data_IF_482399819363
#
_entry.id   IF_482399819363
#
_cell.length_a   1.000
_cell.length_b   1.000
_cell.length_c   1.000
_cell.angle_alpha   90.00
_cell.angle_beta   90.00
_cell.angle_gamma   90.00
#
_symmetry.space_group_name_H-M   'P 1'
#
loop_
_entity.id
_entity.type
_entity.pdbx_description
1 polymer ?
#
# COMPACT_ATOMS: atom_id res chain seq x y z
N UNK A 1 74.77 -9.08 53.65
CA UNK A 1 74.01 -9.90 52.76
C UNK A 1 72.96 -8.65 52.59
N UNK A 2 72.95 -7.66 52.21
CA UNK A 2 72.07 -6.65 51.18
C UNK A 2 72.38 -5.94 50.18
N UNK A 3 71.29 -5.90 49.26
CA UNK A 3 70.95 -5.00 48.19
C UNK A 3 71.26 -5.29 46.83
N UNK A 4 70.93 -5.78 45.86
CA UNK A 4 70.10 -4.19 45.06
C UNK A 4 69.14 -4.64 44.25
N UNK A 5 67.86 -3.25 43.77
CA UNK A 5 67.19 -3.82 43.10
C UNK A 5 67.00 -3.68 41.37
N UNK A 6 66.68 -4.02 40.66
CA UNK A 6 66.62 -4.03 39.08
C UNK A 6 65.45 -4.20 38.54
N UNK A 7 64.16 -3.93 38.35
CA UNK A 7 63.77 -2.58 37.57
C UNK A 7 64.06 -2.69 35.77
N UNK A 8 62.87 -3.72 35.29
CA UNK A 8 62.85 -4.01 33.72
C UNK A 8 61.97 -3.28 33.59
N UNK A 9 61.37 -1.92 32.78
CA UNK A 9 60.26 -1.32 32.40
C UNK A 9 60.45 -2.37 30.97
N UNK A 10 59.34 -2.37 30.28
CA UNK A 10 58.52 -3.16 28.83
C UNK A 10 58.20 -1.85 28.66
N UNK A 11 58.75 -1.26 27.67
CA UNK A 11 57.24 -0.19 26.43
C UNK A 11 56.38 -0.83 26.02
N UNK A 12 54.88 -0.63 25.76
CA UNK A 12 54.61 -1.09 24.50
C UNK A 12 54.67 -0.55 23.62
N UNK A 13 55.31 -0.50 22.50
CA UNK A 13 55.32 0.56 21.17
C UNK A 13 54.09 0.54 20.97
N UNK A 14 53.45 1.55 20.87
CA UNK A 14 51.56 1.92 20.05
C UNK A 14 52.31 2.06 18.42
N UNK A 15 52.13 0.82 18.06
CA UNK A 15 52.16 0.38 16.20
C UNK A 15 50.15 1.20 15.96
N UNK A 16 50.65 2.79 15.83
CA UNK A 16 49.48 3.30 15.17
C UNK A 16 48.96 2.66 13.87
N UNK A 17 48.00 2.28 13.81
CA UNK A 17 47.66 1.55 12.52
C UNK A 17 47.06 3.24 11.88
N UNK A 18 47.11 4.06 10.95
CA UNK A 18 46.38 4.67 10.38
C UNK A 18 45.30 4.19 9.66
N UNK A 19 44.52 4.57 10.64
CA UNK A 19 43.14 4.12 9.38
C UNK A 19 42.95 5.25 8.53
N UNK A 20 43.34 5.31 7.47
CA UNK A 20 42.98 6.03 6.03
C UNK A 20 41.57 5.90 5.95
N UNK A 21 40.97 6.96 6.37
CA UNK A 21 39.63 7.67 5.79
C UNK A 21 38.98 7.12 4.85
N UNK A 22 38.37 5.60 4.16
CA UNK A 22 37.89 5.53 2.88
C UNK A 22 36.58 6.81 2.85
N UNK A 23 37.01 8.40 2.19
CA UNK A 23 36.05 9.38 2.51
C UNK A 23 34.60 8.92 1.74
N UNK A 24 33.77 8.58 2.41
CA UNK A 24 32.35 8.47 1.77
C UNK A 24 31.77 9.16 0.67
N UNK A 25 31.69 8.89 -0.68
CA UNK A 25 31.55 9.88 -1.36
C UNK A 25 29.87 10.09 -0.54
N UNK A 26 29.61 11.21 -1.03
CA UNK A 26 28.32 12.31 -0.71
C UNK A 26 27.16 11.37 -1.19
N UNK A 27 25.96 11.08 -0.53
CA UNK A 27 25.43 10.42 -0.64
C UNK A 27 24.59 11.55 -1.70
N UNK A 28 23.92 10.89 -2.82
CA UNK A 28 23.04 11.61 -3.75
C UNK A 28 22.13 12.76 -2.95
N UNK A 29 22.76 14.02 -3.47
CA UNK A 29 21.52 15.62 -2.56
C UNK A 29 19.93 14.92 -3.45
N UNK A 30 19.45 14.94 -2.16
CA UNK A 30 17.82 14.88 -2.31
C UNK A 30 17.40 15.97 -2.81
N UNK A 31 16.46 15.46 -4.31
CA UNK A 31 15.94 16.44 -5.38
C UNK A 31 15.37 17.53 -4.88
N UNK A 32 15.87 18.61 -4.59
CA UNK A 32 15.16 19.81 -4.18
C UNK A 32 13.83 19.84 -4.25
N UNK A 33 13.73 19.95 -5.26
CA UNK A 33 11.77 20.29 -5.82
C UNK A 33 11.17 18.96 -5.30
N UNK A 34 11.61 17.89 -4.91
CA UNK A 34 10.48 16.96 -4.36
C UNK A 34 10.49 17.28 -3.32
N UNK A 35 11.54 17.72 -2.38
CA UNK A 35 11.59 18.21 -0.71
C UNK A 35 10.77 19.54 -0.46
N UNK A 36 10.93 20.30 -1.11
CA UNK A 36 9.87 21.44 -1.44
C UNK A 36 8.32 21.24 -1.11
N UNK A 37 8.26 20.13 -2.48
CA UNK A 37 6.87 19.53 -2.94
C UNK A 37 6.52 18.70 -1.66
N UNK A 38 7.45 18.01 -1.31
CA UNK A 38 6.77 17.15 -0.26
C UNK A 38 6.47 18.34 1.02
N UNK A 39 7.78 19.35 1.30
CA UNK A 39 6.82 20.37 2.63
C UNK A 39 5.40 21.21 2.59
N UNK A 40 5.16 21.43 1.32
CA UNK A 40 3.82 22.23 0.58
C UNK A 40 2.67 20.92 0.63
N UNK A 41 3.30 19.95 0.62
CA UNK A 41 2.06 19.12 0.72
C UNK A 41 1.63 18.45 1.84
N UNK A 42 2.42 19.00 2.86
CA UNK A 42 2.63 18.16 4.21
C UNK A 42 2.28 18.71 5.50
N UNK A 43 2.24 20.65 4.50
CA UNK A 43 1.32 21.48 5.32
C UNK A 43 -0.04 21.56 5.21
N UNK A 44 -0.79 20.39 4.01
CA UNK A 44 -1.80 20.37 4.05
C UNK A 44 -2.50 19.66 5.40
N UNK A 45 -3.88 19.49 5.70
CA UNK A 45 -4.54 19.04 6.94
C UNK A 45 -4.54 17.39 6.50
N UNK A 46 -4.24 16.71 7.20
CA UNK A 46 -4.06 14.52 6.96
C UNK A 46 -5.43 14.44 6.18
N UNK A 47 -6.42 14.40 6.39
CA UNK A 47 -7.56 14.51 5.28
C UNK A 47 -7.46 15.00 3.72
N UNK A 48 -7.33 16.32 4.05
CA UNK A 48 -6.65 16.65 2.48
C UNK A 48 -5.43 15.95 1.60
N UNK A 49 -4.49 15.91 2.27
CA UNK A 49 -3.50 14.93 1.82
C UNK A 49 -4.15 13.60 1.00
N UNK A 50 -4.81 12.71 2.07
CA UNK A 50 -5.75 11.75 1.62
C UNK A 50 -6.60 11.65 0.72
N UNK A 51 -7.31 12.84 0.34
CA UNK A 51 -8.29 13.15 -0.45
C UNK A 51 -7.97 13.23 -1.85
N UNK A 52 -6.64 14.29 -2.09
CA UNK A 52 -5.71 14.56 -2.88
C UNK A 52 -5.50 13.09 -3.18
N UNK A 53 -5.09 12.22 -2.54
CA UNK A 53 -4.30 10.82 -3.08
C UNK A 53 -5.56 9.74 -3.40
N UNK A 54 -6.73 9.94 -3.19
CA UNK A 54 -7.70 9.67 -3.77
C UNK A 54 -8.27 9.83 -4.66
N UNK A 55 -8.07 10.77 -4.79
CA UNK A 55 -8.67 11.61 -6.44
C UNK A 55 -7.65 11.18 -7.23
N UNK A 56 -6.86 11.49 -7.22
CA UNK A 56 -4.68 11.07 -7.85
C UNK A 56 -5.72 9.37 -8.62
N UNK A 57 -6.15 8.30 -7.63
CA UNK A 57 -6.90 7.16 -7.99
C UNK A 57 -7.40 6.73 -9.11
N UNK A 58 -8.71 7.63 -8.94
CA UNK A 58 -9.91 7.75 -9.36
C UNK A 58 -10.08 8.61 -10.85
N UNK A 59 -8.92 9.55 -10.57
CA UNK A 59 -8.36 9.78 -12.14
C UNK A 59 -7.43 9.09 -12.95
N UNK A 60 -6.82 8.22 -12.39
CA UNK A 60 -5.71 6.97 -13.02
C UNK A 60 -4.49 7.78 -12.83
N UNK A 61 -3.94 8.29 -11.93
CA UNK A 61 -2.48 8.89 -11.99
C UNK A 61 -2.04 8.46 -10.78
N UNK A 62 -2.46 7.90 -9.63
CA UNK A 62 -1.84 7.51 -8.71
C UNK A 62 -2.25 5.47 -8.54
N UNK A 63 -0.81 5.10 -8.45
CA UNK A 63 -1.33 3.66 -8.18
C UNK A 63 -0.03 3.59 -6.55
N UNK A 64 -0.74 3.27 -5.46
CA UNK A 64 -0.05 3.22 -4.18
C UNK A 64 -1.19 3.44 -3.37
N UNK A 65 -1.10 3.20 -2.19
CA UNK A 65 -2.18 3.55 -1.30
C UNK A 65 -2.51 4.52 -1.13
N UNK A 66 -3.54 4.88 -0.36
CA UNK A 66 -4.07 6.16 0.17
C UNK A 66 -3.58 6.44 2.12
N UNK A 67 -2.63 6.77 2.25
CA UNK A 67 -1.48 7.02 3.25
C UNK A 67 -1.62 8.38 3.75
N UNK A 68 -2.21 9.27 2.70
CA UNK A 68 -1.42 11.00 3.11
C UNK A 68 -0.08 11.15 3.31
N UNK A 69 0.88 10.09 3.27
CA UNK A 69 1.99 10.46 3.05
C UNK A 69 2.80 10.87 1.31
N UNK A 70 3.31 11.81 1.71
CA UNK A 70 4.76 12.22 0.02
C UNK A 70 5.42 11.87 -0.12
N UNK A 71 5.36 11.31 -1.38
CA UNK A 71 7.15 10.94 -1.78
C UNK A 71 6.82 10.66 -3.41
N UNK A 72 7.89 10.21 -3.33
CA UNK A 72 8.14 10.06 -5.37
C UNK A 72 6.70 9.33 -6.17
N UNK A 73 5.85 8.70 -5.52
CA UNK A 73 4.89 7.94 -6.46
C UNK A 73 3.62 9.35 -6.33
N UNK A 74 3.46 10.14 -5.06
CA UNK A 74 2.53 11.07 -4.85
C UNK A 74 3.26 12.34 -6.10
N UNK A 75 4.39 12.67 -6.03
CA UNK A 75 5.16 13.86 -6.90
C UNK A 75 4.71 13.52 -8.49
N UNK A 76 5.26 12.00 -8.93
CA UNK A 76 4.86 11.70 -10.11
C UNK A 76 3.40 11.91 -10.55
N UNK A 77 2.58 11.07 -9.39
CA UNK A 77 1.32 11.48 -9.62
C UNK A 77 0.23 13.05 -10.23
N UNK A 78 0.45 14.05 -9.19
CA UNK A 78 0.53 14.84 -9.53
C UNK A 78 0.91 15.62 -10.73
N UNK A 79 2.19 15.64 -11.24
CA UNK A 79 3.01 15.98 -12.36
C UNK A 79 2.21 15.11 -13.46
N UNK A 80 1.57 14.07 -13.57
CA UNK A 80 0.77 13.13 -14.58
C UNK A 80 -0.34 13.57 -14.74
N UNK A 81 -1.01 14.36 -13.65
CA UNK A 81 -2.23 14.80 -13.78
C UNK A 81 -2.08 16.06 -14.47
N UNK A 82 -1.33 16.90 -14.02
CA UNK A 82 -0.93 18.49 -14.56
C UNK A 82 -0.22 18.47 -15.96
N UNK A 83 -0.10 16.77 -16.44
CA UNK A 83 0.67 16.80 -17.89
C UNK A 83 0.06 18.28 -18.97
N UNK A 84 0.71 19.08 -19.02
CA UNK A 84 0.73 19.87 -20.50
C UNK A 84 -0.21 21.09 -20.52
N UNK A 85 -0.46 21.13 -18.78
CA UNK A 85 -1.68 22.51 -18.16
C UNK A 85 -1.26 23.24 -16.98
N UNK A 86 0.11 22.33 -16.26
CA UNK A 86 0.74 23.46 -14.93
C UNK A 86 1.98 22.57 -15.00
N UNK A 87 2.52 23.54 -14.09
CA UNK A 87 4.28 23.21 -13.34
C UNK A 87 4.22 21.89 -12.68
N UNK A 88 5.64 21.09 -13.96
CA UNK A 88 5.98 20.24 -13.12
C UNK A 88 6.71 19.78 -11.67
N UNK A 89 5.74 20.56 -10.67
CA UNK A 89 6.32 20.87 -9.14
C UNK A 89 5.97 19.88 -8.29
N UNK A 90 4.79 18.83 -8.45
CA UNK A 90 4.20 17.55 -7.26
C UNK A 90 3.21 18.59 -6.71
N UNK A 91 2.93 19.73 -6.80
CA UNK A 91 2.19 20.40 -6.32
C UNK A 91 1.00 20.62 -6.75
N UNK A 92 -0.18 21.16 -6.51
CA UNK A 92 -1.33 21.62 -6.78
C UNK A 92 -2.03 22.99 -6.49
N UNK A 93 -1.87 23.61 -7.58
CA UNK A 93 -2.69 24.80 -7.50
C UNK A 93 -4.24 24.79 -6.64
N UNK A 94 -5.01 25.68 -6.33
CA UNK A 94 -6.48 25.27 -5.76
C UNK A 94 -6.94 25.47 -6.49
N UNK A 95 -7.28 26.09 -8.09
CA UNK A 95 -7.70 25.31 -9.15
C UNK A 95 -7.37 24.08 -9.71
N UNK A 96 -6.35 23.58 -9.89
CA UNK A 96 -5.99 22.11 -10.28
C UNK A 96 -6.47 20.96 -8.92
N UNK A 97 -6.56 21.35 -7.85
CA UNK A 97 -7.42 20.56 -7.38
C UNK A 97 -8.30 20.47 -6.83
N UNK A 98 -9.40 21.38 -7.41
CA UNK A 98 -10.60 21.52 -7.85
C UNK A 98 -11.01 20.78 -9.52
N UNK A 99 -10.13 20.59 -9.91
CA UNK A 99 -10.14 20.02 -11.49
C UNK A 99 -10.09 18.44 -11.19
N UNK A 100 -8.89 18.24 -10.41
CA UNK A 100 -8.99 16.82 -9.74
C UNK A 100 -9.77 16.23 -9.10
N UNK A 101 -10.33 17.18 -8.39
CA UNK A 101 -11.76 16.93 -7.68
C UNK A 101 -13.20 16.19 -8.80
N UNK A 102 -13.25 17.44 -9.72
CA UNK A 102 -14.14 16.79 -10.29
C UNK A 102 -14.33 15.77 -11.74
N UNK A 103 -12.46 15.34 -12.14
CA UNK A 103 -12.21 14.37 -12.72
C UNK A 103 -12.38 13.16 -11.57
N UNK A 104 -12.18 13.11 -10.28
CA UNK A 104 -12.31 11.92 -9.60
C UNK A 104 -13.53 11.61 -9.61
N UNK A 105 -14.58 12.84 -9.37
CA UNK A 105 -15.97 11.80 -9.00
C UNK A 105 -16.58 11.75 -10.40
N UNK A 106 -16.60 12.18 -11.37
CA UNK A 106 -17.03 12.08 -12.58
C UNK A 106 -16.60 10.55 -13.07
N UNK A 107 -15.29 9.98 -12.42
CA UNK A 107 -15.00 8.64 -12.65
C UNK A 107 -15.23 8.01 -12.00
N UNK A 108 -15.56 7.92 -10.63
CA UNK A 108 -16.83 7.16 -9.69
C UNK A 108 -18.07 7.37 -9.90
N UNK A 109 -18.46 8.63 -10.85
CA UNK A 109 -19.86 8.38 -10.97
C UNK A 109 -20.20 7.03 -12.65
N UNK A 110 -19.76 7.30 -13.29
CA UNK A 110 -19.05 6.49 -14.44
C UNK A 110 -18.83 5.27 -14.57
N UNK A 111 -17.86 4.99 -13.39
CA UNK A 111 -18.21 3.37 -12.42
C UNK A 111 -19.45 2.44 -12.23
N UNK A 112 -20.64 3.94 -11.86
CA UNK A 112 -21.10 3.63 -10.91
C UNK A 112 -20.74 3.37 -9.47
N UNK A 113 -20.23 3.87 -8.66
CA UNK A 113 -19.54 3.39 -7.40
C UNK A 113 -20.17 3.84 -6.37
N UNK A 114 -20.53 2.86 -5.25
CA UNK A 114 -21.63 2.88 -4.57
C UNK A 114 -20.85 2.12 -3.48
N UNK A 115 -20.96 2.70 -1.88
CA UNK A 115 -20.54 1.86 -0.92
C UNK A 115 -22.01 1.24 -0.38
N UNK A 116 -21.97 0.10 -0.40
CA UNK A 116 -22.67 -1.10 -0.28
C UNK A 116 -22.57 -1.68 1.04
N UNK A 117 -23.78 -1.76 2.46
CA UNK A 117 -23.92 -2.81 3.30
C UNK A 117 -23.63 -4.10 2.79
N UNK A 118 -22.58 -4.98 3.10
CA UNK A 118 -23.29 -6.22 2.90
C UNK A 118 -23.83 -7.38 4.13
N UNK A 119 -24.92 -7.45 4.02
CA UNK A 119 -25.53 -8.42 5.52
C UNK A 119 -25.20 -9.46 6.26
N UNK A 120 -24.48 -9.88 4.83
CA UNK A 120 -23.95 -11.36 4.94
C UNK A 120 -22.78 -11.62 6.01
N UNK A 121 -22.17 -10.47 5.74
CA UNK A 121 -20.65 -10.26 6.14
C UNK A 121 -20.35 -9.07 7.23
N UNK A 122 -21.18 -8.05 7.33
CA UNK A 122 -21.67 -6.88 7.78
C UNK A 122 -20.47 -5.78 7.20
N UNK A 123 -20.17 -5.94 5.85
CA UNK A 123 -18.76 -5.18 5.48
C UNK A 123 -19.64 -4.20 5.30
N UNK A 124 -18.79 -3.06 4.97
CA UNK A 124 -19.08 -1.90 4.43
C UNK A 124 -18.24 -1.57 3.06
N UNK A 125 -18.26 -1.53 2.02
CA UNK A 125 -17.50 -2.10 0.64
C UNK A 125 -17.60 -0.94 -0.24
N UNK A 126 -17.07 -0.53 -0.70
CA UNK A 126 -17.29 0.34 -2.25
C UNK A 126 -17.46 -0.11 -3.55
N UNK A 127 -18.21 -1.00 -4.13
CA UNK A 127 -18.64 -1.73 -5.55
C UNK A 127 -18.70 -0.94 -6.50
N UNK A 128 -17.79 -0.99 -7.72
CA UNK A 128 -18.57 -0.33 -9.33
C UNK A 128 -19.24 -1.24 -9.68
N UNK A 129 -20.77 -0.59 -9.32
CA UNK A 129 -21.70 -0.89 -10.02
C UNK A 129 -22.15 -1.36 -11.79
N UNK A 130 -21.63 -0.12 -12.25
CA UNK A 130 -21.28 -0.09 -13.75
C UNK A 130 -20.48 -1.67 -14.03
N UNK A 131 -19.34 -1.62 -13.33
CA UNK A 131 -18.63 -2.86 -13.84
C UNK A 131 -19.03 -4.06 -13.41
N UNK A 132 -19.56 -4.24 -12.14
CA UNK A 132 -20.10 -5.59 -11.70
C UNK A 132 -21.45 -5.21 -11.43
N UNK A 133 -22.05 -5.59 -12.67
CA UNK A 133 -23.66 -5.07 -12.42
C UNK A 133 -24.64 -6.82 -11.50
N UNK A 134 -23.70 -8.03 -11.81
CA UNK A 134 -24.20 -8.95 -11.30
C UNK A 134 -24.23 -9.30 -9.58
N UNK A 135 -25.26 -9.70 -9.40
CA UNK A 135 -24.68 -9.72 -7.85
C UNK A 135 -25.61 -10.65 -7.46
N UNK A 136 -25.08 -11.97 -6.60
CA UNK A 136 -25.34 -13.49 -6.06
C UNK A 136 -24.93 -13.24 -4.87
N UNK A 137 -25.48 -15.14 -4.01
CA UNK A 137 -25.10 -15.17 -2.70
C UNK A 137 -23.36 -16.03 -3.18
N UNK A 138 -22.65 -16.19 -1.98
CA UNK A 138 -21.62 -16.76 -2.14
C UNK A 138 -21.58 -17.78 -0.77
N UNK A 139 -20.88 -18.52 -1.02
CA UNK A 139 -20.48 -19.93 0.56
C UNK A 139 -20.21 -19.06 2.05
N UNK A 140 -19.47 -17.68 1.61
CA UNK A 140 -19.06 -16.89 2.79
C UNK A 140 -19.28 -15.55 2.68
N UNK A 141 -20.51 -14.81 2.10
CA UNK A 141 -20.92 -13.83 1.82
C UNK A 141 -21.99 -13.44 0.74
N UNK A 142 -21.07 -12.55 -0.33
CA UNK A 142 -22.12 -11.97 -1.27
C UNK A 142 -21.19 -11.89 -2.78
N UNK A 143 -21.27 -12.15 -3.63
CA UNK A 143 -20.65 -12.33 -4.56
C UNK A 143 -21.26 -11.15 -5.97
N UNK A 144 -20.24 -10.29 -6.59
CA UNK A 144 -20.70 -9.49 -7.74
C UNK A 144 -19.52 -9.65 -9.00
N UNK A 145 -20.14 -9.73 -10.16
CA UNK A 145 -19.56 -10.38 -11.09
C UNK A 145 -19.54 -8.97 -12.83
N UNK A 146 -18.71 -9.39 -13.25
CA UNK A 146 -18.75 -8.17 -14.86
C UNK A 146 -19.44 -9.07 -15.64
N UNK A 147 -20.70 -8.20 -16.64
CA UNK A 147 -21.65 -8.66 -17.64
C UNK A 147 -20.92 -10.19 -17.88
N UNK A 148 -19.65 -10.17 -18.22
CA UNK A 148 -19.10 -11.51 -18.95
C UNK A 148 -18.41 -12.63 -17.85
N UNK A 149 -18.78 -12.34 -16.49
CA UNK A 149 -18.14 -13.44 -16.01
C UNK A 149 -16.83 -13.38 -15.56
N UNK A 150 -15.65 -12.27 -15.82
CA UNK A 150 -14.63 -13.02 -15.82
C UNK A 150 -13.71 -11.92 -14.52
N UNK A 151 -14.67 -10.92 -14.39
CA UNK A 151 -14.35 -10.36 -13.14
C UNK A 151 -15.11 -10.71 -11.90
N UNK A 152 -14.73 -11.11 -10.73
CA UNK A 152 -15.44 -11.77 -9.63
C UNK A 152 -15.17 -10.74 -8.39
N UNK A 153 -15.31 -10.47 -7.69
CA UNK A 153 -15.35 -9.36 -6.37
C UNK A 153 -16.40 -10.58 -5.35
N UNK A 154 -16.23 -11.19 -4.28
CA UNK A 154 -16.66 -12.41 -3.09
C UNK A 154 -16.05 -11.39 -2.01
N UNK A 155 -17.40 -11.00 -1.29
CA UNK A 155 -16.88 -10.83 0.21
C UNK A 155 -16.91 -11.66 1.28
N UNK A 156 -16.54 -12.01 2.19
CA UNK A 156 -15.92 -13.31 2.92
C UNK A 156 -16.06 -12.76 4.12
N UNK A 157 -16.58 -13.74 5.63
CA UNK A 157 -16.75 -13.81 7.07
C UNK A 157 -16.01 -15.00 7.14
N UNK A 158 -15.22 -14.82 8.31
CA UNK A 158 -14.69 -16.19 8.64
C UNK A 158 -15.60 -16.39 10.02
N UNK A 159 -15.86 -18.29 10.64
CA UNK A 159 -16.43 -18.27 11.78
C UNK A 159 -15.89 -17.78 12.95
N UNK A 160 -16.82 -17.19 14.21
CA UNK A 160 -15.75 -16.83 15.74
C UNK A 160 -14.76 -17.45 15.66
N UNK A 161 -13.50 -17.14 16.20
CA UNK A 161 -12.25 -17.75 16.74
C UNK A 161 -11.26 -18.13 15.91
N UNK A 162 -11.54 -17.62 14.87
CA UNK A 162 -10.35 -18.16 13.48
C UNK A 162 -9.35 -16.68 13.83
N UNK A 163 -8.20 -17.11 13.65
CA UNK A 163 -7.17 -15.96 13.89
C UNK A 163 -6.79 -15.43 12.79
N UNK A 164 -5.96 -14.24 12.74
CA UNK A 164 -5.69 -13.81 11.48
C UNK A 164 -4.63 -14.33 10.99
N UNK A 165 -3.68 -15.34 11.61
CA UNK A 165 -2.64 -16.05 11.46
C UNK A 165 -2.59 -17.15 10.67
N UNK A 166 -3.89 -17.36 11.44
CA UNK A 166 -4.05 -19.01 11.17
C UNK A 166 -4.87 -18.82 9.38
N UNK A 167 -5.80 -17.89 9.22
CA UNK A 167 -6.23 -17.61 7.77
C UNK A 167 -5.24 -17.07 6.84
N UNK A 168 -4.31 -16.22 6.77
CA UNK A 168 -3.49 -16.08 6.88
C UNK A 168 -2.23 -17.13 6.42
N UNK A 169 -2.05 -18.02 6.78
CA UNK A 169 -1.38 -19.39 6.54
C UNK A 169 -1.77 -20.43 5.23
N UNK A 170 -3.26 -20.49 5.96
CA UNK A 170 -4.07 -21.14 4.97
C UNK A 170 -4.36 -20.50 3.44
N UNK A 171 -4.44 -19.02 3.56
CA UNK A 171 -4.24 -18.12 2.35
C UNK A 171 -3.04 -17.87 1.56
N UNK A 172 -2.03 -18.62 2.46
CA UNK A 172 -0.45 -18.51 1.29
C UNK A 172 0.37 -20.17 1.22
N UNK A 173 -0.86 -21.43 1.94
CA UNK A 173 -0.19 -22.50 1.54
C UNK A 173 -0.42 -22.95 0.58
N UNK A 174 0.55 -23.98 -0.32
CA UNK A 174 -0.01 -24.86 -1.43
C UNK A 174 -1.19 -25.06 -1.47
N UNK A 175 -1.90 -25.08 -2.62
CA UNK A 175 -3.10 -25.78 -2.71
C UNK A 175 -3.34 -26.72 -3.58
N UNK A 176 -3.55 -28.04 -3.12
CA UNK A 176 -3.49 -29.16 -4.43
C UNK A 176 -4.40 -29.48 -5.32
N UNK A 177 -5.64 -28.70 -5.44
CA UNK A 177 -6.43 -28.15 -6.05
C UNK A 177 -6.34 -27.53 -7.23
N UNK A 178 -5.24 -26.83 -7.14
CA UNK A 178 -4.90 -25.75 -7.70
C UNK A 178 -3.29 -25.58 -7.86
N UNK A 179 -2.55 -26.88 -8.57
CA UNK A 179 -1.23 -26.50 -8.78
C UNK A 179 -0.43 -25.43 -9.08
N UNK A 180 -1.47 -24.44 -10.46
CA UNK A 180 -0.93 -23.33 -10.91
C UNK A 180 -1.27 -22.16 -10.27
N UNK A 181 -1.79 -22.30 -8.74
CA UNK A 181 -2.06 -21.46 -8.02
C UNK A 181 -0.45 -20.51 -7.77
N UNK A 182 -0.27 -19.25 -8.40
CA UNK A 182 1.56 -18.68 -7.49
C UNK A 182 1.16 -17.35 -6.85
N UNK A 183 1.77 -17.24 -5.44
CA UNK A 183 1.30 -16.12 -4.72
C UNK A 183 2.55 -15.23 -5.35
N UNK A 184 2.43 -13.94 -5.59
CA UNK A 184 3.01 -12.78 -6.14
C UNK A 184 2.95 -11.65 -5.13
N UNK A 185 2.80 -11.70 -4.18
CA UNK A 185 2.79 -10.54 -3.01
C UNK A 185 1.68 -11.32 -1.85
N UNK A 186 2.40 -10.89 -0.72
CA UNK A 186 1.70 -11.58 0.84
C UNK A 186 2.43 -10.29 1.88
N UNK A 187 1.33 -10.15 2.13
CA UNK A 187 1.18 -9.07 3.67
C UNK A 187 0.48 -9.54 5.07
N UNK A 188 1.13 -9.51 5.94
CA UNK A 188 0.95 -9.80 7.37
C UNK A 188 0.85 -8.30 8.11
N UNK A 189 -0.31 -7.72 8.49
CA UNK A 189 -0.21 -6.79 9.97
C UNK A 189 -1.31 -7.58 10.76
N UNK A 190 -0.85 -6.64 11.91
CA UNK A 190 -1.79 -6.74 13.45
C UNK A 190 -3.15 -6.76 12.82
N UNK A 191 -3.51 -6.20 12.47
CA UNK A 191 -5.18 -6.09 11.68
C UNK A 191 -5.63 -6.54 10.42
N UNK A 192 -4.63 -6.46 9.72
CA UNK A 192 -5.74 -7.03 8.10
C UNK A 192 -3.94 -7.82 7.72
N UNK A 193 -4.30 -8.65 6.85
CA UNK A 193 -3.29 -9.14 5.57
C UNK A 193 -4.20 -9.14 4.60
N UNK A 194 -2.89 -9.02 3.27
CA UNK A 194 -3.30 -9.20 1.99
C UNK A 194 -2.28 -10.14 1.28
N UNK A 195 -2.89 -10.81 0.39
CA UNK A 195 -2.58 -11.61 -0.34
C UNK A 195 -2.76 -11.84 -2.08
N UNK A 196 -1.72 -11.27 -2.74
CA UNK A 196 -2.07 -11.29 -4.16
C UNK A 196 -0.75 -13.10 -4.69
N UNK A 197 -2.07 -13.09 -5.95
CA UNK A 197 -1.42 -14.14 -6.99
C UNK A 197 -1.95 -14.18 -8.43
N UNK A 198 -1.61 -16.03 -8.68
CA UNK A 198 -2.25 -15.84 -9.88
C UNK A 198 -2.81 -17.18 -9.90
N UNK A 199 -3.64 -17.60 -10.71
CA UNK A 199 -3.90 -19.29 -11.24
C UNK A 199 -4.10 -19.23 -12.55
N UNK A 200 -4.06 -19.97 -12.97
CA UNK A 200 -4.34 -20.23 -14.62
C UNK A 200 -5.32 -19.56 -15.50
N UNK A 201 -6.48 -19.56 -14.50
CA UNK A 201 -7.52 -18.48 -14.95
C UNK A 201 -7.44 -17.32 -14.51
N UNK A 202 -6.04 -16.61 -14.65
CA UNK A 202 -6.52 -15.27 -13.85
C UNK A 202 -5.79 -14.78 -12.61
N UNK A 203 -5.42 -13.48 -12.36
CA UNK A 203 -4.86 -12.91 -11.28
C UNK A 203 -6.09 -12.91 -10.06
N UNK A 204 -5.91 -13.07 -8.78
CA UNK A 204 -6.32 -12.65 -8.02
C UNK A 204 -5.91 -11.74 -6.77
N UNK A 205 -6.66 -11.10 -5.94
CA UNK A 205 -6.35 -10.30 -4.58
C UNK A 205 -7.17 -10.99 -3.93
N UNK A 206 -6.52 -10.41 -2.53
CA UNK A 206 -7.15 -11.02 -1.13
C UNK A 206 -7.08 -10.20 0.49
N UNK A 207 -8.11 -9.69 0.74
CA UNK A 207 -7.39 -8.79 2.15
C UNK A 207 -9.33 -8.92 2.94
N UNK A 208 -8.24 -9.60 3.94
CA UNK A 208 -9.30 -9.90 5.12
C UNK A 208 -9.01 -8.79 6.43
N UNK A 209 -9.66 -8.32 7.50
CA UNK A 209 -9.16 -7.57 8.65
C UNK A 209 -9.97 -8.03 9.43
N UNK A 210 -9.40 -7.97 10.73
CA UNK A 210 -9.59 -8.57 11.69
C UNK A 210 -11.06 -7.56 12.25
N UNK A 211 -12.23 -8.30 13.28
CA UNK A 211 -13.46 -7.55 13.02
C UNK A 211 -13.96 -7.99 14.25
N UNK A 212 -14.94 -7.49 14.79
CA UNK A 212 -15.41 -8.18 16.15
C UNK A 212 -15.86 -9.42 16.53
N UNK A 213 -16.26 -10.06 15.33
CA UNK A 213 -17.10 -11.70 15.06
C UNK A 213 -16.05 -12.79 14.40
N UNK A 214 -14.52 -12.38 14.20
CA UNK A 214 -13.62 -12.63 13.59
C UNK A 214 -13.50 -12.02 12.25
N UNK A 215 -12.66 -12.46 11.44
CA UNK A 215 -12.13 -11.72 9.49
C UNK A 215 -13.41 -11.55 9.15
N UNK A 216 -13.12 -10.82 8.26
CA UNK A 216 -14.14 -10.38 7.49
C UNK A 216 -13.31 -9.48 6.10
N UNK A 217 -13.58 -9.46 4.76
CA UNK A 217 -13.22 -9.07 3.76
C UNK A 217 -13.31 -9.37 2.17
N UNK A 218 -12.84 -8.96 1.32
CA UNK A 218 -13.15 -9.55 -0.29
C UNK A 218 -12.36 -10.09 -0.75
N UNK A 219 -12.07 -11.03 -1.78
CA UNK A 219 -11.28 -11.13 -2.65
C UNK A 219 -12.18 -11.25 -4.09
#
# INVERSE_FOLDING_TARGET
MRLIVSAALMLPVCAALSAGALAQAPAPAANPQLAAAQAGFESLPEPERRAIQADLIWSGHFNGAVSGSYGPLTFRAINAFKAGKGAADGLLTPAERRSLAQAAQAAREAAGFRVIADERTGLRIGIPTAVLPKRDVSSSGSRWQSADGKITLDTSSTPPGETLEAVYQKATAPTPNNPGRKITYKLLRPDFFVVTGETPTGKFYRRLAAGPTGLRGFS
#
